data_IF_040498831659
#
_entry.id   IF_040498831659
#
_cell.length_a   1.000
_cell.length_b   1.000
_cell.length_c   1.000
_cell.angle_alpha   90.00
_cell.angle_beta   90.00
_cell.angle_gamma   90.00
#
_symmetry.space_group_name_H-M   'P 1'
#
loop_
_entity.id
_entity.type
_entity.pdbx_description
1 polymer ?
#
# COMPACT_ATOMS: atom_id res chain seq x y z
N UNK A 1 7.45 -22.35 -0.18
CA UNK A 1 8.53 -22.26 0.76
C UNK A 1 8.01 -20.95 1.02
N UNK A 2 7.40 -20.62 2.75
CA UNK A 2 6.99 -19.97 3.02
C UNK A 2 6.22 -19.02 3.16
N UNK A 3 5.45 -18.26 2.84
CA UNK A 3 4.09 -17.26 3.15
C UNK A 3 4.18 -16.83 4.61
N UNK A 4 4.75 -17.31 5.39
CA UNK A 4 4.89 -17.00 7.18
C UNK A 4 5.52 -15.44 7.09
N UNK A 5 6.66 -14.98 6.23
CA UNK A 5 7.59 -13.96 6.51
C UNK A 5 7.11 -12.48 6.28
N UNK A 6 5.62 -12.57 5.69
CA UNK A 6 5.38 -11.53 5.52
C UNK A 6 4.37 -10.97 6.89
N UNK A 7 4.42 -11.21 7.54
CA UNK A 7 3.40 -10.59 8.85
C UNK A 7 4.67 -10.38 10.00
N UNK A 8 5.94 -10.76 10.02
CA UNK A 8 6.83 -10.47 10.85
C UNK A 8 7.27 -8.69 11.25
N UNK A 9 7.61 -8.28 9.88
CA UNK A 9 8.06 -6.92 9.25
C UNK A 9 7.43 -5.71 9.97
N UNK A 10 6.09 -5.89 10.78
CA UNK A 10 5.37 -5.12 11.57
C UNK A 10 5.74 -4.81 12.94
N UNK A 11 6.54 -5.61 13.30
CA UNK A 11 6.61 -5.74 15.02
C UNK A 11 8.03 -4.70 15.80
N UNK A 12 8.31 -3.56 14.82
CA UNK A 12 9.43 -2.53 15.40
C UNK A 12 8.67 -1.00 15.62
N UNK A 13 7.93 -0.85 16.23
CA UNK A 13 7.40 0.50 16.40
C UNK A 13 6.79 0.49 17.73
N UNK A 14 7.65 0.65 18.81
CA UNK A 14 7.00 0.47 19.74
C UNK A 14 6.79 1.98 20.21
N UNK A 15 4.99 2.18 20.56
CA UNK A 15 4.45 3.02 21.55
C UNK A 15 4.84 4.83 21.47
N UNK A 16 4.13 6.03 21.84
CA UNK A 16 3.19 5.77 22.89
C UNK A 16 1.62 5.53 23.55
N UNK A 17 1.75 4.63 24.35
CA UNK A 17 0.68 4.35 24.85
C UNK A 17 -1.16 5.28 24.63
N UNK A 18 -2.18 4.14 24.32
CA UNK A 18 -3.59 4.84 25.23
C UNK A 18 -4.23 5.06 23.72
N UNK A 19 -3.56 4.24 22.86
CA UNK A 19 -5.44 4.30 21.45
C UNK A 19 -4.78 2.61 21.11
N UNK A 20 -6.42 2.01 21.33
CA UNK A 20 -6.13 0.78 21.02
C UNK A 20 -5.66 0.63 19.44
N UNK A 21 -4.74 -0.02 19.50
CA UNK A 21 -3.63 -0.61 18.11
C UNK A 21 -3.52 -1.52 17.24
N UNK A 22 -5.17 -2.19 17.79
CA UNK A 22 -5.35 -3.28 17.02
C UNK A 22 -6.47 -3.73 16.60
N UNK A 23 -7.39 -2.82 16.36
CA UNK A 23 -8.46 -2.61 15.67
C UNK A 23 -7.97 -2.56 14.15
N UNK A 24 -7.72 -1.09 13.59
CA UNK A 24 -7.17 -0.03 12.35
C UNK A 24 -6.39 -1.57 11.28
N UNK A 25 -5.58 -2.36 11.85
CA UNK A 25 -4.49 -3.28 10.93
C UNK A 25 -5.38 -4.46 10.83
N UNK A 26 -6.24 -5.00 11.65
CA UNK A 26 -7.01 -6.03 11.07
C UNK A 26 -8.16 -5.76 10.16
N UNK A 27 -8.74 -4.39 10.53
CA UNK A 27 -9.44 -3.98 9.30
C UNK A 27 -9.69 -3.86 8.54
N UNK A 28 -7.82 -3.13 8.21
CA UNK A 28 -7.41 -3.41 6.78
C UNK A 28 -7.34 -4.72 6.07
N UNK A 29 -7.36 -5.59 6.90
CA UNK A 29 -6.87 -6.87 6.11
C UNK A 29 -8.31 -7.73 5.40
N UNK A 30 -9.58 -6.95 6.40
CA UNK A 30 -10.85 -7.46 5.61
C UNK A 30 -11.26 -6.73 4.78
N UNK A 31 -10.70 -5.15 4.64
CA UNK A 31 -11.26 -4.05 3.96
C UNK A 31 -10.96 -4.33 2.22
N UNK A 32 -9.81 -5.50 1.94
CA UNK A 32 -9.07 -5.35 0.84
C UNK A 32 -9.90 -7.01 0.25
N UNK A 33 -9.91 -7.49 -0.51
CA UNK A 33 -9.88 -8.72 -1.15
C UNK A 33 -8.27 -9.09 -1.71
N UNK A 34 -8.09 -10.40 -1.71
CA UNK A 34 -7.17 -10.85 -2.25
C UNK A 34 -6.29 -10.53 -3.72
N UNK A 35 -5.60 -9.38 -3.74
CA UNK A 35 -4.90 -8.92 -4.94
C UNK A 35 -5.89 -7.84 -5.36
N UNK A 36 -6.72 -6.91 -4.34
CA UNK A 36 -7.31 -5.78 -4.97
C UNK A 36 -6.57 -4.48 -4.90
N UNK A 37 -5.85 -4.49 -4.14
CA UNK A 37 -4.83 -3.52 -3.82
C UNK A 37 -3.94 -3.13 -5.01
N UNK A 38 -3.22 -4.12 -5.68
CA UNK A 38 -2.43 -4.49 -6.55
C UNK A 38 -3.23 -4.21 -7.91
N UNK A 39 -4.15 -4.31 -8.16
CA UNK A 39 -5.37 -4.18 -8.86
C UNK A 39 -5.79 -2.77 -9.54
N UNK A 40 -5.83 -2.20 -8.16
CA UNK A 40 -6.37 -0.34 -8.09
C UNK A 40 -5.04 0.12 -8.36
N UNK A 41 -3.70 -0.20 -8.03
CA UNK A 41 -2.65 0.38 -7.78
C UNK A 41 -2.39 0.67 -9.61
N UNK A 42 -2.70 -0.54 -10.31
CA UNK A 42 -2.18 -1.07 -11.25
C UNK A 42 -3.35 -0.30 -12.89
N UNK A 43 -4.43 -0.43 -12.25
CA UNK A 43 -5.12 0.84 -13.00
C UNK A 43 -4.72 2.39 -12.98
N UNK A 44 -4.95 2.69 -11.73
CA UNK A 44 -4.38 4.12 -11.24
C UNK A 44 -3.00 4.44 -12.76
N UNK A 45 -2.19 3.34 -12.22
CA UNK A 45 -1.14 3.72 -13.11
C UNK A 45 -1.52 3.75 -14.10
N UNK A 46 -1.73 2.58 -14.65
CA UNK A 46 -2.32 2.78 -16.04
C UNK A 46 -3.28 4.09 -16.85
N UNK A 47 -4.28 4.51 -16.20
CA UNK A 47 -5.08 5.52 -16.59
C UNK A 47 -4.16 6.95 -15.70
N UNK A 48 -3.35 7.40 -14.93
CA UNK A 48 -2.88 8.55 -14.46
C UNK A 48 -1.18 8.37 -14.82
N UNK A 49 -1.17 7.36 -15.19
CA UNK A 49 0.59 7.18 -15.38
C UNK A 49 1.73 7.06 -14.31
N UNK A 50 2.78 7.62 -14.13
CA UNK A 50 3.78 7.04 -12.77
C UNK A 50 3.33 8.07 -11.53
N UNK A 51 3.27 7.21 -10.42
CA UNK A 51 2.50 7.27 -9.42
C UNK A 51 3.58 7.37 -8.34
N UNK A 52 3.76 8.20 -7.16
CA UNK A 52 4.20 7.64 -5.87
C UNK A 52 3.18 7.05 -4.99
N UNK A 53 3.79 6.57 -3.76
CA UNK A 53 2.95 5.42 -2.92
C UNK A 53 1.85 6.06 -2.29
N UNK A 54 2.37 7.42 -1.84
CA UNK A 54 0.81 8.29 -1.05
C UNK A 54 -0.13 8.55 -2.08
N UNK A 55 0.36 9.06 -3.46
CA UNK A 55 -0.74 9.07 -4.52
C UNK A 55 -1.78 7.62 -4.69
N UNK A 56 -1.08 6.74 -4.65
CA UNK A 56 -1.71 5.61 -4.62
C UNK A 56 -2.38 5.25 -4.01
N UNK A 57 -2.12 5.68 -2.59
CA UNK A 57 -3.00 5.00 -1.44
C UNK A 57 -4.09 5.98 -1.14
N UNK A 58 -4.17 7.53 -1.76
CA UNK A 58 -5.67 8.10 -1.91
C UNK A 58 -6.18 7.60 -2.86
N UNK A 59 -5.95 6.82 -4.34
CA UNK A 59 -6.27 6.35 -5.33
C UNK A 59 -7.39 4.93 -4.32
N UNK A 60 -6.54 4.23 -3.68
CA UNK A 60 -7.14 2.91 -3.11
C UNK A 60 -7.95 3.19 -2.25
N UNK A 61 -8.32 4.28 -1.17
CA UNK A 61 -9.27 4.97 -0.58
C UNK A 61 -10.38 5.49 -0.93
N UNK A 62 -10.22 6.06 -2.48
CA UNK A 62 -11.23 6.67 -3.32
C UNK A 62 -11.92 5.65 -3.82
N UNK A 63 -10.90 4.44 -4.08
CA UNK A 63 -11.92 3.65 -5.35
C UNK A 63 -12.63 2.60 -3.96
N UNK A 64 -12.44 2.73 -2.66
CA UNK A 64 -13.08 1.80 -1.60
C UNK A 64 -14.48 2.81 -1.06
N UNK A 65 -14.35 4.10 -1.18
CA UNK A 65 -15.09 5.24 -0.35
C UNK A 65 -14.69 5.36 1.00
N UNK A 66 -13.43 4.83 1.05
CA UNK A 66 -13.23 5.79 2.58
C UNK A 66 -12.28 6.87 2.36
N UNK A 67 -12.52 7.68 3.83
CA UNK A 67 -12.44 8.70 4.06
C UNK A 67 -10.94 9.37 4.41
N UNK A 68 -10.51 9.88 3.00
CA UNK A 68 -9.64 10.15 2.53
C UNK A 68 -8.36 11.16 3.80
N UNK A 69 -9.35 11.63 4.87
CA UNK A 69 -8.85 12.62 5.96
C UNK A 69 -8.30 11.60 7.07
N UNK A 70 -8.72 9.91 6.88
CA UNK A 70 -7.74 9.83 8.26
C UNK A 70 -6.38 9.54 7.78
N UNK A 71 -5.64 10.00 8.09
CA UNK A 71 -4.29 9.82 7.98
C UNK A 71 -3.79 8.24 8.58
N UNK A 72 -4.07 7.88 9.53
CA UNK A 72 -3.56 6.61 10.30
C UNK A 72 -3.93 5.73 9.14
N UNK A 73 -5.17 5.20 8.43
CA UNK A 73 -5.51 4.76 7.94
C UNK A 73 -5.25 4.31 6.45
N UNK A 74 -4.73 6.03 6.00
CA UNK A 74 -3.73 6.34 5.01
C UNK A 74 -2.39 6.10 5.10
N UNK A 75 -2.01 6.09 6.23
CA UNK A 75 -0.66 5.45 6.55
C UNK A 75 -0.81 3.76 6.57
N UNK A 76 -1.52 3.28 6.74
CA UNK A 76 -1.52 1.48 6.54
C UNK A 76 -1.52 0.99 5.39
N UNK A 77 -2.58 2.34 4.48
CA UNK A 77 -2.64 1.15 3.03
C UNK A 77 -1.34 1.98 2.73
N UNK A 78 -0.64 2.62 2.83
CA UNK A 78 0.46 2.95 2.35
C UNK A 78 1.50 1.97 2.30
N UNK A 79 1.58 1.76 3.54
CA UNK A 79 2.93 0.30 3.97
C UNK A 79 2.49 -0.95 3.44
N UNK A 80 0.67 -1.21 2.93
CA UNK A 80 0.67 -2.39 2.48
C UNK A 80 0.64 -1.93 0.74
N UNK A 81 0.84 -1.32 0.23
CA UNK A 81 1.44 -0.35 -0.90
C UNK A 81 2.46 -0.74 -0.98
N UNK A 82 3.29 -0.48 -0.90
CA UNK A 82 4.71 -0.72 -0.45
C UNK A 82 4.67 -2.48 -0.33
N UNK A 83 4.37 -3.05 0.45
CA UNK A 83 4.71 -4.72 0.41
C UNK A 83 4.29 -5.20 -1.23
N UNK A 84 3.09 -4.68 -1.31
CA UNK A 84 2.48 -5.86 -2.48
C UNK A 84 3.20 -5.22 -3.49
N UNK A 85 3.56 -4.13 -4.04
CA UNK A 85 3.83 -3.54 -5.01
C UNK A 85 5.36 -4.02 -5.21
N UNK A 86 6.35 -4.09 -4.28
CA UNK A 86 7.79 -4.96 -4.21
C UNK A 86 7.53 -6.40 -4.87
N UNK A 87 6.40 -6.63 -3.81
CA UNK A 87 6.67 -8.12 -4.67
C UNK A 87 6.13 -8.55 -5.92
N UNK A 88 5.66 -7.08 -6.49
CA UNK A 88 5.08 -7.13 -8.43
C UNK A 88 6.32 -6.88 -8.82
N UNK A 89 7.18 -5.69 -7.94
CA UNK A 89 8.34 -5.45 -8.93
C UNK A 89 9.25 -6.70 -9.00
N UNK A 90 9.40 -7.36 -7.92
CA UNK A 90 10.18 -8.21 -7.87
C UNK A 90 9.84 -9.68 -9.39
N UNK A 91 8.52 -9.49 -9.40
CA UNK A 91 8.08 -10.48 -10.64
C UNK A 91 8.27 -9.85 -11.95
N UNK A 92 8.90 -8.25 -12.14
CA UNK A 92 8.91 -8.10 -13.35
C UNK A 92 7.44 -7.22 -13.58
N UNK A 93 6.48 -7.25 -12.83
CA UNK A 93 5.07 -6.63 -13.54
C UNK A 93 4.54 -5.29 -12.80
N UNK A 94 5.86 -4.55 -12.60
CA UNK A 94 5.83 -3.19 -12.28
C UNK A 94 7.18 -2.84 -12.53
N UNK A 95 7.47 -1.53 -12.59
CA UNK A 95 8.64 -0.41 -12.74
C UNK A 95 8.49 0.20 -11.79
N UNK A 96 9.84 0.75 -11.17
CA UNK A 96 9.88 1.87 -9.84
C UNK A 96 11.02 2.46 -10.76
N UNK A 97 10.52 3.70 -11.96
CA UNK A 97 11.93 4.32 -12.29
C UNK A 97 12.17 5.65 -11.70
N UNK A 98 12.33 5.54 -10.15
CA UNK A 98 12.77 6.97 -8.99
C UNK A 98 12.19 6.93 -7.66
N UNK A 99 12.47 7.70 -7.10
CA UNK A 99 11.90 8.21 -5.98
C UNK A 99 11.86 9.99 -6.80
N UNK A 100 10.52 10.17 -5.82
CA UNK A 100 10.13 11.35 -6.06
C UNK A 100 9.56 11.92 -4.36
N UNK A 101 10.70 13.31 -4.12
CA UNK A 101 10.73 13.25 -3.02
C UNK A 101 10.66 12.64 -1.99
N UNK A 102 11.79 11.46 -2.20
CA UNK A 102 12.13 10.24 -1.06
C UNK A 102 11.42 9.71 -1.32
N UNK A 103 10.05 9.47 -1.71
CA UNK A 103 8.72 8.39 -2.48
C UNK A 103 9.03 7.90 -3.36
N UNK A 104 8.69 6.31 -3.14
CA UNK A 104 9.17 5.54 -4.67
C UNK A 104 8.01 5.64 -5.57
N UNK A 105 8.13 5.86 -6.74
CA UNK A 105 7.49 5.36 -7.74
C UNK A 105 7.40 4.72 -8.23
N UNK A 106 6.21 4.35 -8.63
CA UNK A 106 5.64 3.53 -9.47
C UNK A 106 5.25 3.23 -11.08
N UNK A 107 5.79 2.48 -12.01
CA UNK A 107 4.94 2.26 -13.07
C UNK A 107 4.41 0.95 -14.06
N UNK A 108 3.53 0.91 -14.78
CA UNK A 108 3.15 -0.30 -15.09
C UNK A 108 4.16 -0.16 -16.05
N UNK A 109 4.79 -1.61 -16.49
CA UNK A 109 5.94 -2.71 -17.49
C UNK A 109 4.82 -1.72 -18.61
N UNK A 110 5.84 -1.08 -19.75
CA UNK A 110 5.50 -1.01 -20.98
C UNK A 110 5.94 -2.41 -21.26
#
# INVERSE_FOLDING_TARGET
>A
MDLAHVNATLRMFEAPEGRSQYPVYMDTLRLFKRGEIVRICKAALADEGPLDTRELALRVMRAKGLDEGDTVLRTSITYRIVQSMRLQWKRGQVKSPEKRSGVRVWCVPV
#
